data_IF_822194861686
#
_entry.id   IF_822194861686
#
_cell.length_a   1.000
_cell.length_b   1.000
_cell.length_c   1.000
_cell.angle_alpha   90.00
_cell.angle_beta   90.00
_cell.angle_gamma   90.00
#
_symmetry.space_group_name_H-M   'P 1'
#
loop_
_entity.id
_entity.type
_entity.pdbx_description
1 polymer ?
#
# COMPACT_ATOMS: atom_id res chain seq x y z
N UNK A 1 -15.78 -38.61 64.86
CA UNK A 1 -14.91 -39.70 64.23
C UNK A 1 -14.11 -38.90 62.75
N UNK A 2 -12.83 -38.77 62.97
CA UNK A 2 -12.24 -38.67 61.52
C UNK A 2 -11.33 -39.18 60.93
N UNK A 3 -12.36 -39.07 59.80
CA UNK A 3 -11.70 -40.27 57.98
C UNK A 3 -10.56 -39.78 57.82
N UNK A 4 -9.93 -40.65 57.58
CA UNK A 4 -8.16 -40.39 57.49
C UNK A 4 -8.34 -39.90 55.69
N UNK A 5 -6.96 -39.22 55.70
CA UNK A 5 -7.24 -38.67 54.01
C UNK A 5 -6.40 -39.76 54.00
N UNK A 6 -6.97 -39.99 51.91
CA UNK A 6 -6.27 -41.34 51.46
C UNK A 6 -4.83 -40.92 50.62
N UNK A 7 -3.72 -41.42 51.21
CA UNK A 7 -2.58 -41.06 50.48
C UNK A 7 -2.33 -41.15 48.97
N UNK A 8 -2.59 -40.64 48.12
CA UNK A 8 -2.40 -40.31 46.28
C UNK A 8 -0.87 -41.10 46.50
N UNK A 9 -0.88 -42.24 45.84
CA UNK A 9 0.22 -42.86 45.12
C UNK A 9 1.18 -42.89 44.41
N UNK A 10 -0.10 -41.67 43.71
CA UNK A 10 1.45 -40.85 42.37
C UNK A 10 1.94 -39.31 42.36
N UNK A 11 1.47 -38.43 43.89
CA UNK A 11 2.32 -37.79 44.44
C UNK A 11 3.37 -38.05 45.21
N UNK A 12 3.53 -39.63 45.09
CA UNK A 12 5.18 -40.11 45.91
C UNK A 12 5.69 -40.30 44.77
N UNK A 13 5.43 -41.20 43.30
CA UNK A 13 6.24 -41.07 42.07
C UNK A 13 6.54 -40.08 41.17
N UNK A 14 5.51 -38.63 41.23
CA UNK A 14 6.22 -37.52 40.83
C UNK A 14 7.20 -36.86 41.34
N UNK A 15 7.19 -37.03 43.30
CA UNK A 15 8.36 -36.32 44.15
C UNK A 15 9.38 -36.60 43.68
N UNK A 16 9.57 -38.47 43.57
CA UNK A 16 10.71 -39.55 43.03
C UNK A 16 11.61 -39.02 41.69
N UNK A 17 10.44 -38.73 40.85
CA UNK A 17 11.49 -38.45 39.73
C UNK A 17 11.66 -37.05 39.90
N UNK A 18 11.29 -36.13 40.21
CA UNK A 18 11.81 -34.92 40.47
C UNK A 18 13.38 -34.77 41.29
N UNK A 19 13.55 -35.89 41.98
CA UNK A 19 14.83 -36.03 42.51
C UNK A 19 15.92 -36.35 42.20
N UNK A 20 15.37 -36.88 40.55
CA UNK A 20 16.40 -37.68 39.99
C UNK A 20 16.81 -36.74 38.65
N UNK A 21 16.38 -35.14 38.06
CA UNK A 21 16.85 -34.19 37.27
C UNK A 21 17.42 -33.38 37.91
N UNK A 22 18.19 -33.64 36.78
CA UNK A 22 20.01 -32.67 37.83
C UNK A 22 19.94 -31.16 37.54
N UNK A 23 19.95 -30.97 38.64
CA UNK A 23 20.04 -29.33 39.40
C UNK A 23 20.30 -28.35 37.87
N UNK A 24 21.30 -28.41 37.10
CA UNK A 24 21.12 -27.83 36.04
C UNK A 24 20.05 -28.03 34.82
N UNK A 25 19.39 -28.62 34.75
CA UNK A 25 18.27 -29.17 33.90
C UNK A 25 17.20 -28.45 35.00
N UNK A 26 16.81 -27.73 36.27
CA UNK A 26 15.85 -27.44 36.66
C UNK A 26 15.97 -26.04 36.91
N UNK A 27 17.69 -25.67 37.65
CA UNK A 27 17.63 -23.96 37.01
C UNK A 27 17.65 -23.36 35.00
N UNK A 28 17.81 -24.59 33.70
CA UNK A 28 17.34 -24.32 32.64
C UNK A 28 15.66 -23.60 32.84
N UNK A 29 14.93 -24.55 33.39
CA UNK A 29 13.63 -24.72 33.08
C UNK A 29 13.36 -23.14 33.95
N UNK A 30 13.17 -23.50 35.06
CA UNK A 30 13.49 -21.83 36.04
C UNK A 30 13.52 -20.38 34.95
N UNK A 31 15.03 -20.31 34.24
CA UNK A 31 15.35 -19.46 33.65
C UNK A 31 14.51 -19.29 32.47
N UNK A 32 14.09 -20.36 32.01
CA UNK A 32 13.30 -20.29 30.58
C UNK A 32 12.03 -19.71 30.83
N UNK A 33 11.33 -20.00 32.08
CA UNK A 33 10.38 -19.60 32.60
C UNK A 33 10.50 -18.09 32.71
N UNK A 34 11.39 -17.44 33.49
CA UNK A 34 11.54 -16.41 33.48
C UNK A 34 11.76 -15.48 32.51
N UNK A 35 12.32 -15.92 31.16
CA UNK A 35 12.31 -15.70 29.89
C UNK A 35 10.99 -14.92 29.14
N UNK A 36 10.39 -15.99 29.45
CA UNK A 36 9.07 -16.53 28.92
C UNK A 36 7.95 -15.18 29.53
N UNK A 37 8.23 -15.23 30.70
CA UNK A 37 7.56 -13.76 31.48
C UNK A 37 8.13 -12.65 30.87
N UNK A 38 9.14 -12.26 30.63
CA UNK A 38 9.86 -10.99 30.58
C UNK A 38 9.42 -10.93 28.95
N UNK A 39 9.38 -11.66 27.97
CA UNK A 39 8.64 -11.59 26.75
C UNK A 39 7.37 -11.23 26.47
N UNK A 40 6.59 -11.32 27.43
CA UNK A 40 5.33 -11.36 27.40
C UNK A 40 4.95 -9.88 28.08
N UNK A 41 5.57 -9.60 29.07
CA UNK A 41 5.93 -8.74 29.51
C UNK A 41 5.86 -7.42 28.44
N UNK A 42 6.95 -7.64 28.21
CA UNK A 42 7.90 -6.39 26.47
C UNK A 42 6.60 -6.61 25.99
N UNK A 43 5.92 -7.76 25.66
CA UNK A 43 5.35 -7.82 24.06
C UNK A 43 4.41 -7.05 24.66
N UNK A 44 3.57 -6.97 26.17
CA UNK A 44 2.24 -5.77 26.69
C UNK A 44 2.53 -4.61 26.61
N UNK A 45 4.01 -4.14 27.27
CA UNK A 45 4.34 -2.65 27.68
C UNK A 45 4.32 -2.50 25.82
N UNK A 46 4.80 -2.94 24.84
CA UNK A 46 4.74 -2.38 23.75
C UNK A 46 3.59 -2.56 23.05
N UNK A 47 2.55 -3.02 23.08
CA UNK A 47 1.04 -3.14 22.88
C UNK A 47 0.32 -1.82 23.49
N UNK A 48 1.21 -1.53 24.64
CA UNK A 48 0.64 -0.98 25.21
C UNK A 48 0.90 1.10 24.96
N UNK A 49 2.37 0.96 24.41
CA UNK A 49 3.15 2.09 23.97
C UNK A 49 2.50 2.51 22.18
N UNK A 50 1.44 1.54 21.90
CA UNK A 50 1.17 1.97 20.75
C UNK A 50 -0.07 2.81 20.58
N UNK A 51 -0.23 3.34 21.61
CA UNK A 51 -1.33 4.26 21.70
C UNK A 51 -0.71 5.72 21.75
N UNK A 52 -0.78 6.69 20.85
CA UNK A 52 -0.05 8.20 20.75
C UNK A 52 -1.66 8.81 21.73
N UNK A 53 -1.27 9.18 22.47
CA UNK A 53 -2.51 9.93 23.02
C UNK A 53 -2.34 11.74 22.20
N UNK A 54 -3.04 11.78 21.28
CA UNK A 54 -3.27 13.09 20.84
C UNK A 54 -4.35 14.29 21.14
N UNK A 55 -3.54 15.19 21.44
CA UNK A 55 -4.33 16.30 22.11
C UNK A 55 -5.88 16.70 21.45
N UNK A 56 -6.76 16.65 22.85
CA UNK A 56 -7.93 16.73 22.42
C UNK A 56 -8.18 17.74 21.77
N UNK A 57 -8.94 18.15 20.18
CA UNK A 57 -9.17 19.41 19.51
C UNK A 57 -11.10 19.03 20.09
N UNK A 58 -11.50 20.01 20.73
CA UNK A 58 -13.02 19.83 21.18
C UNK A 58 -13.97 20.08 20.56
N UNK A 59 -14.82 19.30 20.94
CA UNK A 59 -16.32 18.48 20.36
C UNK A 59 -16.65 19.74 20.01
N UNK A 60 -18.20 18.99 18.78
CA UNK A 60 -19.33 19.65 19.45
C UNK A 60 -19.22 18.01 18.56
N UNK A 61 -20.06 17.47 19.28
CA UNK A 61 -21.12 15.74 19.58
C UNK A 61 -22.55 16.21 19.38
N UNK A 62 -23.01 15.48 18.32
CA UNK A 62 -24.43 15.30 17.98
C UNK A 62 -24.41 13.52 18.33
N UNK A 63 -24.54 13.24 19.26
CA UNK A 63 -25.19 11.86 19.43
C UNK A 63 -25.58 11.19 18.25
N UNK A 64 -25.16 9.34 18.04
CA UNK A 64 -25.85 8.05 17.73
C UNK A 64 -24.58 7.50 17.65
N UNK A 65 -25.16 6.62 19.33
CA UNK A 65 -25.10 5.28 19.41
C UNK A 65 -25.00 4.07 18.59
N UNK A 66 -23.90 3.28 17.61
CA UNK A 66 -23.98 2.30 17.36
C UNK A 66 -22.97 1.39 18.16
N UNK A 67 -22.77 0.76 18.47
CA UNK A 67 -21.29 -0.34 18.92
C UNK A 67 -21.56 -1.16 18.14
N UNK A 68 -20.82 -1.24 16.93
CA UNK A 68 -20.37 -2.69 15.84
C UNK A 68 -18.92 -2.85 16.37
N UNK A 69 -18.61 -4.23 16.60
CA UNK A 69 -16.97 -4.21 16.52
C UNK A 69 -16.71 -3.78 15.14
N UNK A 70 -14.81 -3.39 15.28
CA UNK A 70 -14.56 -2.91 13.85
C UNK A 70 -13.81 -4.08 12.90
N UNK A 71 -15.00 -3.73 12.22
CA UNK A 71 -14.07 -5.13 10.94
C UNK A 71 -12.83 -4.40 9.88
N UNK A 72 -11.70 -5.04 10.03
CA UNK A 72 -10.95 -4.56 8.75
C UNK A 72 -11.42 -4.07 7.59
N UNK A 73 -12.64 -4.64 7.22
CA UNK A 73 -13.27 -3.87 6.57
C UNK A 73 -13.51 -2.36 6.65
N UNK A 74 -14.35 -2.30 7.91
CA UNK A 74 -14.44 -1.03 8.22
C UNK A 74 -13.72 0.41 8.22
N UNK A 75 -12.33 -0.22 8.69
CA UNK A 75 -11.22 0.54 8.66
C UNK A 75 -10.91 0.98 7.39
N UNK A 76 -10.89 0.47 6.42
CA UNK A 76 -10.62 0.90 5.17
C UNK A 76 -12.25 1.48 4.58
N UNK A 77 -13.15 1.30 5.42
CA UNK A 77 -14.39 1.83 4.99
C UNK A 77 -14.31 3.88 5.53
N UNK A 78 -13.85 3.45 6.71
CA UNK A 78 -13.41 5.05 7.17
C UNK A 78 -12.99 6.01 6.38
N UNK A 79 -11.50 5.14 6.06
CA UNK A 79 -10.77 6.32 4.90
C UNK A 79 -11.18 6.11 3.70
N UNK A 80 -12.45 5.58 3.23
CA UNK A 80 -13.27 6.16 2.62
C UNK A 80 -14.09 7.32 2.56
N UNK A 81 -14.70 7.47 3.70
CA UNK A 81 -15.62 8.70 4.04
C UNK A 81 -14.84 10.13 4.21
N UNK A 82 -13.59 10.26 3.88
CA UNK A 82 -12.95 11.48 3.99
C UNK A 82 -13.36 12.08 2.44
N UNK A 83 -13.57 13.77 2.53
CA UNK A 83 -13.88 14.58 1.82
C UNK A 83 -12.33 15.03 0.81
N UNK A 84 -12.51 15.00 -0.50
CA UNK A 84 -10.92 15.60 -0.79
C UNK A 84 -9.81 16.01 -0.24
N UNK A 85 -10.66 17.20 0.06
CA UNK A 85 -9.78 18.71 0.88
C UNK A 85 -9.20 17.53 2.01
N UNK A 86 -10.03 16.63 3.13
CA UNK A 86 -9.40 15.71 4.28
C UNK A 86 -8.27 15.26 3.61
N UNK A 87 -8.23 14.63 2.61
CA UNK A 87 -7.68 13.41 2.09
C UNK A 87 -5.97 14.11 1.61
N UNK A 88 -6.63 15.17 0.57
CA UNK A 88 -5.12 16.37 0.50
C UNK A 88 -4.69 16.41 1.53
N UNK A 89 -5.27 16.85 2.78
CA UNK A 89 -4.61 17.50 4.24
C UNK A 89 -3.63 16.32 4.63
N UNK A 90 -4.23 14.98 4.36
CA UNK A 90 -3.55 13.88 4.98
C UNK A 90 -2.04 13.18 4.69
N UNK A 91 -2.59 13.66 3.09
CA UNK A 91 -0.92 12.85 2.23
C UNK A 91 -0.50 14.32 2.68
N UNK A 92 -0.37 15.49 2.67
CA UNK A 92 0.12 16.69 3.00
C UNK A 92 1.27 16.45 4.37
N UNK A 93 0.30 16.15 4.95
CA UNK A 93 0.74 16.07 6.75
C UNK A 93 1.56 14.47 6.56
N UNK A 94 1.55 13.33 5.76
CA UNK A 94 2.43 12.21 5.16
C UNK A 94 3.34 12.82 5.02
N UNK A 95 3.63 13.73 3.81
CA UNK A 95 5.15 14.65 3.24
C UNK A 95 5.89 14.81 4.26
N UNK A 96 5.25 16.02 4.72
CA UNK A 96 5.91 16.75 5.74
C UNK A 96 6.40 15.98 6.89
N UNK A 97 5.99 15.16 7.47
CA UNK A 97 5.99 13.71 8.45
C UNK A 97 7.44 13.52 7.73
N UNK A 98 7.50 12.92 6.49
CA UNK A 98 8.55 12.28 5.35
C UNK A 98 10.26 12.93 5.85
N UNK A 99 9.45 14.39 5.14
CA UNK A 99 10.62 15.34 5.53
C UNK A 99 11.12 15.79 6.76
N UNK A 100 10.46 15.59 8.06
CA UNK A 100 10.93 16.20 8.88
C UNK A 100 11.94 15.29 9.86
N UNK A 101 11.26 13.95 9.02
CA UNK A 101 12.55 12.58 10.13
C UNK A 101 13.70 12.86 8.83
N UNK A 102 14.12 13.34 7.75
CA UNK A 102 14.77 13.07 6.70
C UNK A 102 14.74 12.08 5.94
N UNK A 103 13.49 10.89 5.70
CA UNK A 103 13.48 9.90 5.37
C UNK A 103 13.96 9.69 4.08
N UNK A 104 15.03 8.51 4.21
CA UNK A 104 15.39 8.12 3.35
C UNK A 104 15.03 7.66 2.06
N UNK A 105 16.11 7.24 0.70
CA UNK A 105 15.41 6.82 -0.36
C UNK A 105 14.57 6.79 -0.92
N UNK A 106 13.43 8.22 -0.84
CA UNK A 106 11.74 7.95 -0.82
C UNK A 106 11.53 8.05 -2.19
N UNK A 107 10.65 6.92 -2.67
CA UNK A 107 9.84 6.79 -4.20
C UNK A 107 8.37 7.34 -3.39
N UNK A 108 7.61 7.74 -3.95
CA UNK A 108 6.36 8.37 -4.12
C UNK A 108 4.96 7.03 -5.16
N UNK A 109 4.50 6.72 -4.63
CA UNK A 109 3.37 6.17 -5.78
C UNK A 109 2.31 7.25 -5.73
N UNK A 110 1.96 7.82 -6.98
CA UNK A 110 1.10 8.76 -7.29
C UNK A 110 -0.29 7.91 -8.31
N UNK A 111 -1.07 8.39 -7.68
CA UNK A 111 -2.60 7.47 -8.95
C UNK A 111 -3.68 7.45 -7.76
N UNK A 112 -4.32 6.34 -8.22
CA UNK A 112 -5.98 6.72 -7.71
C UNK A 112 -6.40 5.32 -7.03
N UNK A 113 -7.54 4.83 -6.48
CA UNK A 113 -7.68 3.41 -5.91
C UNK A 113 -6.74 2.50 -5.93
N UNK A 114 -6.54 2.37 -7.60
CA UNK A 114 -5.58 0.83 -7.62
C UNK A 114 -4.57 0.87 -6.82
N UNK A 115 -3.79 2.12 -6.65
CA UNK A 115 -2.41 2.74 -6.20
C UNK A 115 -2.70 2.59 -4.85
N UNK A 116 -3.65 3.19 -4.08
CA UNK A 116 -4.06 3.34 -3.16
C UNK A 116 -4.14 2.34 -2.05
N UNK A 117 -4.76 1.45 -2.65
CA UNK A 117 -4.70 -0.48 -2.13
C UNK A 117 -3.59 -0.47 -2.28
N UNK A 118 -2.76 -0.14 -2.99
CA UNK A 118 -1.00 -0.74 -3.11
C UNK A 118 -0.97 -1.59 -1.54
N UNK A 119 -0.19 -3.01 -1.01
CA UNK A 119 -0.49 -3.09 0.24
C UNK A 119 1.29 -2.75 0.93
N UNK A 120 1.05 -1.81 2.01
CA UNK A 120 2.68 -1.18 2.24
C UNK A 120 4.03 -2.08 2.23
N UNK A 121 3.87 -3.03 2.77
CA UNK A 121 4.72 -4.65 3.49
C UNK A 121 4.83 -5.18 1.96
N UNK A 122 4.03 -5.02 1.07
CA UNK A 122 4.57 -5.54 -0.46
C UNK A 122 5.21 -4.61 -1.40
N UNK A 123 5.65 -2.98 -0.79
CA UNK A 123 6.52 -2.43 -1.64
C UNK A 123 7.99 -2.94 -1.99
N UNK A 124 8.88 -2.95 -2.84
CA UNK A 124 9.93 -3.79 -3.30
C UNK A 124 11.17 -2.66 -2.74
N UNK A 125 11.94 -3.49 -2.13
CA UNK A 125 13.18 -2.87 -2.14
C UNK A 125 13.58 -2.01 -0.63
N UNK A 126 14.54 -1.70 -0.73
CA UNK A 126 15.04 -1.13 0.92
C UNK A 126 14.84 0.49 0.67
N UNK A 127 13.76 0.92 0.28
CA UNK A 127 13.26 1.81 -0.31
C UNK A 127 12.09 3.15 1.16
N UNK A 128 12.12 3.88 1.25
CA UNK A 128 11.07 4.33 1.79
C UNK A 128 9.48 4.81 0.82
N UNK A 129 8.44 4.68 0.93
CA UNK A 129 7.55 4.56 0.39
C UNK A 129 6.37 5.33 0.82
N UNK A 130 5.89 6.64 0.19
CA UNK A 130 4.85 7.09 0.05
C UNK A 130 4.10 6.94 -0.73
N UNK A 131 2.43 6.16 -0.24
CA UNK A 131 1.65 5.99 -1.26
C UNK A 131 0.81 7.58 -1.36
N UNK A 132 0.82 8.19 -1.73
CA UNK A 132 0.52 9.76 -2.31
C UNK A 132 -0.87 9.47 -3.33
N UNK A 133 -1.71 8.68 -2.88
CA UNK A 133 -2.88 8.13 -4.30
C UNK A 133 -4.23 8.50 -3.48
N UNK A 134 -5.24 9.04 -3.94
CA UNK A 134 -6.47 9.35 -3.87
C UNK A 134 -7.34 8.71 -4.58
N UNK A 135 -8.62 7.32 -4.17
CA UNK A 135 -9.16 6.77 -4.53
C UNK A 135 -10.55 7.22 -5.20
N UNK A 136 -10.59 7.09 -6.70
CA UNK A 136 -11.43 7.94 -7.86
C UNK A 136 -11.15 9.13 -8.33
N UNK A 137 -9.36 9.50 -8.40
CA UNK A 137 -8.94 10.74 -8.27
C UNK A 137 -8.40 10.56 -10.15
N UNK A 138 -8.83 11.49 -10.48
CA UNK A 138 -8.35 11.61 -12.45
C UNK A 138 -6.86 12.56 -12.09
N UNK A 139 -6.71 12.15 -13.41
CA UNK A 139 -5.24 13.49 -14.15
C UNK A 139 -5.36 14.61 -13.23
N UNK A 140 -6.59 15.34 -13.88
CA UNK A 140 -6.58 16.76 -13.25
C UNK A 140 -6.26 17.21 -11.67
N UNK A 141 -7.01 16.11 -10.82
CA UNK A 141 -6.86 16.15 -9.68
C UNK A 141 -5.57 15.98 -8.79
N UNK A 142 -5.14 15.08 -9.46
CA UNK A 142 -3.42 14.49 -9.13
C UNK A 142 -2.21 15.90 -9.46
N UNK A 143 -2.89 16.43 -10.45
CA UNK A 143 -1.64 17.58 -11.71
C UNK A 143 -2.00 18.26 -10.35
N UNK A 144 -3.30 19.12 -9.45
CA UNK A 144 -3.52 20.05 -8.58
C UNK A 144 -3.16 20.01 -7.46
N UNK A 145 -2.77 18.97 -7.06
CA UNK A 145 -2.15 18.65 -5.67
C UNK A 145 -0.56 18.01 -5.33
N UNK A 146 0.43 18.34 -6.77
CA UNK A 146 1.37 17.71 -6.98
C UNK A 146 2.49 18.33 -5.57
N UNK A 147 1.72 19.76 -5.46
CA UNK A 147 2.92 20.71 -4.62
C UNK A 147 2.81 20.70 -3.08
N UNK A 148 2.21 19.58 -2.94
CA UNK A 148 2.43 18.77 -1.72
C UNK A 148 3.95 18.14 -1.13
N UNK A 149 4.06 17.81 -2.15
CA UNK A 149 5.80 17.22 -2.06
C UNK A 149 6.83 18.02 -2.67
N UNK A 150 6.62 19.12 -2.59
CA UNK A 150 7.82 20.06 -3.31
C UNK A 150 8.67 20.09 -2.13
N UNK A 151 8.53 20.12 -0.91
CA UNK A 151 10.39 19.68 0.12
C UNK A 151 10.76 18.70 0.33
N UNK A 152 10.08 17.54 -0.40
CA UNK A 152 10.10 16.44 -0.28
C UNK A 152 11.69 15.79 -1.07
N UNK A 153 12.72 14.94 -0.23
CA UNK A 153 14.28 14.47 -1.54
C UNK A 153 13.70 12.78 -1.89
N UNK A 154 12.77 12.91 -2.70
CA UNK A 154 12.73 12.05 -3.58
C UNK A 154 13.36 11.37 -4.57
N UNK A 155 13.57 10.74 -4.25
CA UNK A 155 14.84 9.31 -5.90
C UNK A 155 13.68 9.02 -6.52
N UNK A 156 12.55 8.59 -7.00
CA UNK A 156 11.03 8.18 -7.75
C UNK A 156 10.38 8.54 -7.30
N UNK A 157 9.29 9.08 -8.63
CA UNK A 157 8.06 8.55 -8.86
C UNK A 157 7.60 7.55 -9.78
N UNK A 158 6.34 6.65 -9.13
CA UNK A 158 5.52 5.81 -9.91
C UNK A 158 4.21 5.98 -10.04
N UNK A 159 4.13 6.91 -11.47
CA UNK A 159 2.64 7.42 -11.90
C UNK A 159 1.65 6.34 -12.53
N UNK A 160 0.77 6.38 -11.83
CA UNK A 160 -0.50 5.43 -12.43
C UNK A 160 -2.43 6.30 -12.65
N UNK A 161 -2.31 6.85 -13.47
CA UNK A 161 -3.49 7.46 -13.37
C UNK A 161 -4.03 7.36 -14.59
N UNK A 162 -5.72 7.45 -14.79
CA UNK A 162 -6.56 7.82 -15.94
C UNK A 162 -7.48 6.93 -16.16
N UNK A 163 -8.07 5.89 -15.74
CA UNK A 163 -8.58 5.00 -15.37
C UNK A 163 -9.96 5.93 -15.35
N UNK A 164 -9.92 6.79 -14.22
CA UNK A 164 -10.96 7.32 -13.83
C UNK A 164 -11.79 8.44 -14.69
N UNK A 165 -10.32 9.29 -15.17
CA UNK A 165 -10.71 9.99 -16.54
C UNK A 165 -11.45 9.55 -17.65
N UNK A 166 -11.49 8.47 -18.04
CA UNK A 166 -12.01 7.64 -19.05
C UNK A 166 -13.50 7.45 -18.27
N UNK A 167 -13.51 6.53 -17.33
CA UNK A 167 -14.88 6.13 -16.53
C UNK A 167 -15.82 7.34 -16.34
N UNK A 168 -15.08 8.61 -16.23
CA UNK A 168 -15.74 9.82 -16.20
C UNK A 168 -16.35 10.64 -16.98
N UNK A 169 -15.72 10.29 -18.50
CA UNK A 169 -16.24 11.01 -19.87
C UNK A 169 -14.95 11.44 -20.48
N UNK A 170 -13.41 11.95 -19.23
CA UNK A 170 -12.99 12.64 -19.70
C UNK A 170 -12.22 12.31 -21.45
N UNK A 171 -11.45 13.52 -21.81
CA UNK A 171 -11.17 13.02 -23.35
C UNK A 171 -9.52 12.81 -23.31
N UNK A 172 -9.03 11.43 -23.96
CA UNK A 172 -7.70 11.09 -24.12
C UNK A 172 -6.55 12.17 -24.15
N UNK A 173 -6.84 13.71 -24.77
CA UNK A 173 -5.81 14.38 -24.99
C UNK A 173 -5.96 14.94 -24.03
N UNK A 174 -6.72 15.30 -22.96
CA UNK A 174 -6.97 16.09 -21.52
C UNK A 174 -5.83 15.21 -20.67
N UNK A 175 -6.06 13.61 -20.64
CA UNK A 175 -4.82 13.30 -19.92
C UNK A 175 -3.75 12.93 -20.00
N UNK A 176 -3.43 13.07 -21.59
CA UNK A 176 -2.10 13.20 -22.13
C UNK A 176 -1.81 14.47 -21.54
N UNK A 177 -2.56 15.48 -22.00
CA UNK A 177 -1.73 17.11 -21.14
C UNK A 177 -1.71 17.15 -19.77
N UNK A 178 -2.33 16.19 -18.78
CA UNK A 178 -2.27 16.40 -17.63
C UNK A 178 -0.93 15.19 -17.31
N UNK A 179 -0.68 14.17 -17.81
CA UNK A 179 0.54 13.51 -17.13
C UNK A 179 1.80 14.46 -18.14
N UNK A 180 2.19 15.00 -18.85
CA UNK A 180 2.77 16.06 -19.56
C UNK A 180 3.15 16.79 -18.24
N UNK A 181 1.81 17.53 -17.80
CA UNK A 181 2.07 18.66 -17.13
C UNK A 181 2.75 18.35 -15.85
N UNK A 182 2.38 17.00 -15.56
CA UNK A 182 3.00 16.54 -14.49
C UNK A 182 4.39 15.86 -14.36
N UNK A 183 5.08 15.44 -15.39
CA UNK A 183 6.14 14.99 -15.66
C UNK A 183 7.05 16.41 -15.72
N UNK A 184 6.87 17.67 -16.28
CA UNK A 184 7.13 18.97 -16.47
C UNK A 184 7.17 19.48 -15.11
N UNK A 185 6.51 19.30 -14.52
CA UNK A 185 6.26 20.00 -12.98
C UNK A 185 7.26 18.97 -12.15
N UNK A 186 6.84 18.13 -11.64
CA UNK A 186 7.90 16.91 -11.36
C UNK A 186 9.65 17.05 -11.49
N UNK A 187 10.20 17.37 -12.87
CA UNK A 187 11.23 17.20 -13.40
C UNK A 187 11.63 19.07 -13.04
N UNK A 188 11.12 20.09 -13.26
CA UNK A 188 11.33 21.46 -12.14
C UNK A 188 11.58 21.30 -10.60
N UNK A 189 10.53 20.58 -9.96
CA UNK A 189 10.67 20.87 -8.74
C UNK A 189 11.64 19.55 -7.76
N UNK A 190 12.09 18.67 -8.71
CA UNK A 190 12.72 17.43 -8.31
C UNK A 190 13.75 16.94 -9.27
N UNK A 191 14.59 17.61 -9.74
CA UNK A 191 15.69 17.62 -11.04
C UNK A 191 16.69 16.14 -10.78
N UNK A 192 16.47 15.94 -9.64
CA UNK A 192 17.24 14.10 -9.24
C UNK A 192 16.44 13.48 -9.27
N UNK A 193 14.99 13.43 -9.54
CA UNK A 193 14.13 12.29 -9.15
C UNK A 193 14.31 11.93 -10.58
N UNK A 194 13.85 10.70 -10.10
CA UNK A 194 13.64 9.68 -11.42
C UNK A 194 11.78 9.30 -11.71
N UNK A 195 11.62 10.07 -12.73
CA UNK A 195 9.70 9.60 -13.06
C UNK A 195 9.82 8.41 -13.96
N UNK A 196 8.48 7.47 -13.45
CA UNK A 196 8.01 6.15 -14.11
C UNK A 196 6.80 7.06 -14.02
N UNK A 197 5.71 6.92 -15.45
CA UNK A 197 4.62 6.61 -16.09
C UNK A 197 4.57 5.32 -15.69
N UNK A 198 3.31 4.99 -15.72
CA UNK A 198 3.33 3.14 -15.13
C UNK A 198 1.83 3.39 -16.89
N UNK A 199 1.54 2.47 -17.44
CA UNK A 199 0.48 2.22 -18.12
C UNK A 199 -0.96 1.94 -17.54
N UNK A 200 -1.94 2.19 -17.92
CA UNK A 200 -3.23 2.32 -17.35
C UNK A 200 -3.55 0.51 -17.48
N UNK A 201 -4.00 0.03 -16.40
CA UNK A 201 -3.80 -1.68 -16.59
C UNK A 201 -5.81 -1.75 -17.42
N UNK A 202 -5.65 -2.89 -17.66
CA UNK A 202 -6.85 -3.03 -18.33
C UNK A 202 -7.98 -3.77 -16.78
N UNK A 203 -9.10 -3.27 -17.64
CA UNK A 203 -10.63 -4.07 -16.68
C UNK A 203 -10.99 -5.27 -17.35
N UNK A 204 -12.17 -5.68 -16.18
CA UNK A 204 -12.71 -7.04 -16.49
C UNK A 204 -13.91 -6.92 -17.43
N UNK A 205 -14.13 -5.40 -18.14
CA UNK A 205 -15.63 -5.36 -18.94
C UNK A 205 -16.72 -5.79 -18.23
N UNK A 206 -17.34 -6.36 -19.15
CA UNK A 206 -18.68 -7.27 -18.60
C UNK A 206 -18.50 -8.89 -17.48
N UNK A 207 -17.58 -8.99 -17.52
CA UNK A 207 -17.58 -9.68 -16.02
C UNK A 207 -16.95 -9.27 -14.75
N UNK A 208 -16.84 -7.60 -14.62
CA UNK A 208 -16.78 -7.09 -13.42
C UNK A 208 -17.87 -7.11 -12.73
N UNK A 209 -17.81 -7.17 -11.23
CA UNK A 209 -18.63 -7.02 -10.61
C UNK A 209 -18.81 -5.84 -9.71
N UNK A 210 -17.85 -5.16 -10.40
CA UNK A 210 -17.36 -3.47 -9.55
C UNK A 210 -18.79 -2.46 -9.90
N UNK A 211 -19.05 -1.76 -8.73
CA UNK A 211 -20.55 -1.02 -9.07
C UNK A 211 -20.67 -0.21 -9.99
N UNK A 212 -19.51 0.77 -10.13
CA UNK A 212 -20.04 1.21 -11.69
C UNK A 212 -19.72 0.64 -13.05
N UNK A 213 -19.64 -1.06 -13.10
CA UNK A 213 -19.38 -1.72 -14.23
C UNK A 213 -19.78 -1.28 -15.94
N UNK A 214 -21.18 -0.21 -15.74
CA UNK A 214 -21.69 -0.33 -16.45
C UNK A 214 -20.59 0.89 -17.56
N UNK A 215 -19.94 1.61 -16.91
CA UNK A 215 -19.29 2.53 -17.35
C UNK A 215 -17.70 1.84 -18.08
N UNK A 216 -17.52 0.71 -17.40
CA UNK A 216 -16.54 -0.27 -18.32
C UNK A 216 -17.03 -0.32 -19.88
N UNK A 217 -18.42 -0.39 -20.35
CA UNK A 217 -18.95 -1.07 -21.80
C UNK A 217 -18.29 0.42 -22.62
N UNK A 218 -18.22 1.09 -22.04
CA UNK A 218 -17.54 2.37 -23.08
C UNK A 218 -16.49 2.65 -23.08
N UNK A 219 -15.25 1.86 -22.30
CA UNK A 219 -13.74 1.73 -22.46
C UNK A 219 -13.53 0.66 -23.10
N UNK A 220 -13.30 0.24 -24.38
CA UNK A 220 -12.58 -0.98 -24.65
C UNK A 220 -11.63 -1.04 -24.36
N UNK A 221 -10.70 -2.28 -24.43
CA UNK A 221 -9.31 -2.54 -24.16
C UNK A 221 -8.58 -1.95 -25.25
N UNK A 222 -9.51 -1.80 -26.69
CA UNK A 222 -8.38 -0.51 -27.62
C UNK A 222 -7.64 0.47 -27.46
N UNK A 223 -9.34 0.85 -26.50
CA UNK A 223 -8.91 2.51 -26.42
C UNK A 223 -7.63 2.72 -24.96
N UNK A 224 -7.62 1.81 -23.96
CA UNK A 224 -6.89 1.91 -23.06
C UNK A 224 -5.01 1.18 -23.50
N UNK A 225 -5.42 0.19 -24.57
CA UNK A 225 -3.65 0.34 -25.07
C UNK A 225 -3.34 1.64 -25.92
N UNK A 226 -4.29 2.10 -26.82
CA UNK A 226 -3.74 3.69 -27.50
C UNK A 226 -3.88 4.51 -26.74
N UNK A 227 -3.98 4.72 -25.33
CA UNK A 227 -3.76 5.81 -24.62
C UNK A 227 -2.50 5.36 -23.67
N UNK A 228 -2.54 4.41 -23.31
CA UNK A 228 -0.91 3.68 -23.21
C UNK A 228 0.21 3.94 -23.94
N UNK A 229 -0.30 3.56 -25.40
CA UNK A 229 0.89 4.01 -26.36
C UNK A 229 1.39 5.58 -26.38
N UNK A 230 0.12 6.67 -25.88
CA UNK A 230 0.42 8.20 -26.15
C UNK A 230 1.04 8.16 -24.48
N UNK A 231 1.02 7.73 -23.80
CA UNK A 231 1.45 7.94 -22.17
C UNK A 231 3.02 7.32 -22.30
N UNK A 232 3.66 5.87 -23.48
CA UNK A 232 4.50 6.05 -23.42
C UNK A 232 5.47 7.08 -24.26
N UNK A 233 4.92 6.91 -25.23
CA UNK A 233 5.39 8.47 -26.14
C UNK A 233 5.67 9.59 -25.38
N UNK A 234 4.92 9.59 -24.78
CA UNK A 234 4.90 11.55 -23.37
C UNK A 234 6.27 11.03 -22.71
N UNK A 235 6.15 9.95 -22.00
CA UNK A 235 7.77 9.90 -21.16
C UNK A 235 9.09 10.12 -21.79
N UNK A 236 9.16 9.24 -23.50
CA UNK A 236 10.81 9.10 -24.07
C UNK A 236 10.33 10.54 -24.32
N UNK A 237 9.78 11.47 -24.90
CA UNK A 237 9.87 12.91 -25.56
C UNK A 237 9.98 13.21 -24.28
N UNK A 238 9.66 13.37 -23.04
CA UNK A 238 10.56 13.82 -21.88
C UNK A 238 11.51 13.37 -21.23
N UNK A 239 11.69 12.09 -21.61
CA UNK A 239 13.08 11.64 -20.91
C UNK A 239 12.66 11.49 -19.07
N UNK A 240 11.04 10.90 -19.37
CA UNK A 240 10.62 10.08 -18.23
C UNK A 240 10.39 8.42 -18.95
N UNK A 241 10.64 7.68 -17.80
CA UNK A 241 10.66 6.58 -17.80
C UNK A 241 9.30 5.85 -18.08
N UNK A 242 8.95 4.85 -18.90
CA UNK A 242 7.89 3.95 -19.03
C UNK A 242 7.87 2.33 -18.67
N UNK A 243 6.74 2.09 -17.70
CA UNK A 243 6.99 0.81 -17.33
C UNK A 243 5.25 0.37 -17.81
N UNK A 244 5.88 -0.88 -19.07
CA UNK A 244 4.29 -1.22 -19.41
C UNK A 244 3.85 -2.36 -18.04
N UNK A 245 2.64 -2.47 -17.63
CA UNK A 245 2.18 -3.24 -16.94
C UNK A 245 1.08 -3.41 -17.13
N UNK A 246 0.59 -3.50 -18.70
CA UNK A 246 -0.75 -3.83 -19.58
C UNK A 246 -1.18 -4.92 -19.66
N UNK A 247 -0.05 -5.33 -20.58
CA UNK A 247 0.04 -6.97 -21.07
C UNK A 247 0.24 -8.28 -19.60
N UNK A 248 1.05 -7.29 -18.34
CA UNK A 248 1.05 -8.63 -17.39
C UNK A 248 -0.43 -8.75 -16.62
N UNK A 249 -1.21 -7.78 -16.76
CA UNK A 249 -2.85 -7.83 -16.43
C UNK A 249 -4.34 -8.61 -17.12
N UNK A 250 -3.51 -8.62 -18.49
CA UNK A 250 -4.54 -9.35 -19.43
C UNK A 250 -4.85 -10.10 -20.07
N UNK A 251 -5.56 -10.45 -20.56
CA UNK A 251 -6.03 -11.96 -21.05
C UNK A 251 -5.83 -11.89 -22.67
N UNK A 252 -6.15 -12.89 -23.19
CA UNK A 252 -5.57 -12.76 -24.73
C UNK A 252 -6.95 -11.79 -25.53
N UNK A 253 -8.20 -11.50 -24.77
CA UNK A 253 -9.07 -11.12 -25.03
C UNK A 253 -8.51 -9.34 -24.87
N UNK A 254 -7.57 -8.62 -24.14
CA UNK A 254 -7.30 -7.72 -23.46
C UNK A 254 -8.17 -6.98 -22.25
N UNK A 255 -8.75 -7.74 -21.80
CA UNK A 255 -9.39 -7.59 -20.43
C UNK A 255 -8.47 -8.26 -19.07
N UNK A 256 -9.19 -7.52 -17.97
CA UNK A 256 -8.68 -8.00 -16.69
C UNK A 256 -8.27 -9.28 -16.77
N UNK A 257 -7.19 -9.82 -16.00
CA UNK A 257 -7.09 -11.63 -16.01
C UNK A 257 -7.96 -11.45 -14.35
N UNK A 258 -8.94 -12.65 -14.43
CA UNK A 258 -9.88 -12.78 -12.95
C UNK A 258 -8.77 -13.33 -12.26
N UNK A 259 -7.95 -13.91 -12.28
CA UNK A 259 -7.05 -14.28 -11.18
C UNK A 259 -5.91 -13.28 -10.25
N UNK A 260 -6.12 -11.69 -10.88
CA UNK A 260 -5.37 -10.36 -10.65
C UNK A 260 -6.42 -9.70 -10.15
N UNK A 261 -7.71 -9.76 -9.94
CA UNK A 261 -8.37 -8.69 -9.40
C UNK A 261 -9.98 -9.13 -8.44
N UNK A 262 -10.28 -8.51 -7.93
CA UNK A 262 -11.49 -8.81 -6.89
C UNK A 262 -12.72 -8.19 -7.28
N UNK A 263 -12.67 -7.37 -8.57
CA UNK A 263 -14.08 -6.90 -8.64
C UNK A 263 -14.07 -6.09 -10.48
N UNK A 264 -13.16 -7.10 -11.19
CA UNK A 264 -12.57 -6.44 -12.57
C UNK A 264 -11.96 -5.12 -12.80
N UNK A 265 -11.65 -4.34 -11.56
CA UNK A 265 -11.48 -3.31 -11.58
C UNK A 265 -9.83 -3.25 -10.80
N UNK A 266 -10.30 -3.55 -9.33
CA UNK A 266 -9.33 -3.71 -8.78
C UNK A 266 -8.46 -4.38 -8.45
N UNK A 267 -7.43 -4.89 -7.84
CA UNK A 267 -6.45 -5.47 -7.80
C UNK A 267 -6.98 -6.45 -6.84
N UNK A 268 -6.36 -8.04 -6.77
CA UNK A 268 -6.16 -8.57 -5.66
C UNK A 268 -4.84 -8.98 -5.30
N UNK A 269 -4.46 -9.49 -3.86
CA UNK A 269 -3.40 -9.99 -3.53
C UNK A 269 -2.29 -10.21 -4.61
N UNK A 270 -2.89 -11.52 -5.69
CA UNK A 270 -1.78 -12.06 -6.83
C UNK A 270 -1.61 -10.71 -7.92
N UNK A 271 -2.59 -10.05 -7.87
CA UNK A 271 -2.56 -9.01 -8.95
C UNK A 271 -1.06 -8.09 -8.12
N UNK A 272 -1.25 -7.53 -6.22
CA UNK A 272 -0.33 -6.25 -6.36
C UNK A 272 1.19 -7.36 -6.34
N UNK A 273 0.98 -8.58 -6.61
CA UNK A 273 2.03 -9.53 -6.44
C UNK A 273 2.78 -9.46 -7.66
N UNK A 274 2.17 -9.41 -8.59
CA UNK A 274 2.43 -8.96 -9.92
C UNK A 274 3.15 -7.54 -9.97
N UNK A 275 2.32 -6.46 -9.77
CA UNK A 275 2.44 -5.05 -10.15
C UNK A 275 4.02 -4.97 -8.61
N UNK A 276 4.03 -5.72 -7.52
CA UNK A 276 5.28 -5.21 -6.94
C UNK A 276 6.89 -6.03 -7.53
N UNK A 277 6.40 -7.12 -8.26
CA UNK A 277 7.62 -7.89 -9.21
C UNK A 277 7.96 -7.10 -10.03
N UNK A 278 7.28 -6.34 -10.95
CA UNK A 278 7.11 -5.61 -12.12
C UNK A 278 8.00 -4.52 -11.62
N UNK A 279 7.49 -3.73 -10.44
CA UNK A 279 8.37 -2.52 -9.99
C UNK A 279 9.93 -3.18 -9.66
N UNK A 280 9.85 -4.22 -8.91
CA UNK A 280 11.18 -4.23 -8.65
C UNK A 280 12.38 -4.72 -9.57
N UNK A 281 11.75 -5.62 -10.08
CA UNK A 281 12.66 -5.69 -11.80
C UNK A 281 13.18 -4.69 -13.07
N UNK A 282 11.89 -4.03 -13.08
CA UNK A 282 12.13 -2.51 -12.88
C UNK A 282 13.11 -1.50 -12.58
N UNK A 283 13.68 -1.51 -11.31
CA UNK A 283 14.12 -0.67 -10.27
C UNK A 283 15.44 -1.10 -10.62
N UNK A 284 15.54 -2.88 -10.92
CA UNK A 284 17.20 -3.16 -10.76
C UNK A 284 17.42 -3.15 -12.17
N UNK A 285 16.42 -3.08 -13.32
CA UNK A 285 16.87 -3.13 -14.67
C UNK A 285 17.56 -1.70 -15.43
N UNK A 286 16.52 -0.54 -14.97
CA UNK A 286 16.19 0.58 -15.35
C UNK A 286 16.64 1.92 -14.60
N UNK A 287 16.29 2.24 -12.90
CA UNK A 287 16.94 2.71 -12.44
C UNK A 287 17.61 2.57 -11.40
N UNK A 288 18.40 1.11 -11.22
CA UNK A 288 19.28 1.31 -10.30
C UNK A 288 20.37 0.00 -11.42
N UNK A 289 20.74 0.31 -12.63
CA UNK A 289 21.67 -1.03 -13.00
C UNK A 289 22.65 -1.51 -12.03
N UNK A 290 23.09 -2.27 -11.77
CA UNK A 290 24.91 -2.86 -11.48
C UNK A 290 25.63 -2.47 -12.33
N UNK A 291 26.30 -2.03 -11.96
CA UNK A 291 27.66 -1.69 -12.63
C UNK A 291 27.87 -3.35 -13.29
N UNK A 292 28.78 -2.60 -14.20
CA UNK A 292 29.20 -4.11 -15.18
C UNK A 292 30.31 -4.80 -14.54
N UNK A 293 30.12 -5.99 -13.89
CA UNK A 293 30.75 -6.60 -13.35
C UNK A 293 32.24 -6.83 -13.96
N UNK A 294 32.83 -6.39 -13.58
CA UNK A 294 34.47 -6.33 -14.32
C UNK A 294 35.49 -7.16 -15.01
#
# INVERSE_FOLDING_TARGET
>A
MATPLQHNPQLKTLARRLREVPPWALLSLVMNGLLFITVLVVLRQLSQASNPVLPQANAYASDRRIAAKPNFEQQLGERHALEYQQWVALLQAEADAAVAINAPRQNVLLGDSITLWFPPDMLPGRKTWLNQAISGENSGGLVNRLYILDDNNIEAFFIMVGINDMLWGGKDDDLAYNVRSMINYLQERHPDAKIVVQSILPHGGESASWEGRDKLKYIPPSRIKAVNEDLELIAAELDAYYLDLFDLFANGEGFMRPDLTTDGLHLNEDGYMVWRTAIALFNEGQLEPSAPNP
#
